data_IF_879620186687
#
_entry.id   IF_879620186687
#
_cell.length_a   1.000
_cell.length_b   1.000
_cell.length_c   1.000
_cell.angle_alpha   90.00
_cell.angle_beta   90.00
_cell.angle_gamma   90.00
#
_symmetry.space_group_name_H-M   'P 1'
#
loop_
_entity.id
_entity.type
_entity.pdbx_description
1 polymer ?
#
# COMPACT_ATOMS: atom_id res chain seq x y z
N UNK A 1 -44.22 29.37 -3.82
CA UNK A 1 -42.54 28.91 -4.26
C UNK A 1 -41.83 28.93 -2.94
N UNK A 2 -41.06 28.54 -2.53
CA UNK A 2 -40.49 27.56 -1.26
C UNK A 2 -38.64 28.67 -1.66
N UNK A 3 -38.24 30.33 -0.90
CA UNK A 3 -37.46 29.90 -0.74
C UNK A 3 -36.60 29.03 0.55
N UNK A 4 -36.16 27.79 -0.39
CA UNK A 4 -34.72 27.11 0.31
C UNK A 4 -33.72 26.65 -0.63
N UNK A 5 -33.01 27.53 -1.33
CA UNK A 5 -31.77 27.76 -1.45
C UNK A 5 -30.60 28.47 -0.46
N UNK A 6 -31.03 29.75 -0.09
CA UNK A 6 -29.74 29.99 0.66
C UNK A 6 -29.28 29.65 1.78
N UNK A 7 -29.53 28.66 2.69
CA UNK A 7 -28.65 28.44 3.67
C UNK A 7 -27.50 27.28 3.47
N UNK A 8 -27.58 26.73 1.80
CA UNK A 8 -26.56 25.97 1.58
C UNK A 8 -25.22 26.80 1.10
N UNK A 9 -25.40 28.19 1.03
CA UNK A 9 -24.13 28.69 0.27
C UNK A 9 -23.62 29.21 1.67
N UNK A 10 -23.94 29.49 2.96
CA UNK A 10 -23.31 30.26 4.16
C UNK A 10 -22.26 29.02 4.64
N UNK A 11 -21.94 27.51 4.37
CA UNK A 11 -21.18 26.69 4.52
C UNK A 11 -19.94 26.44 3.84
N UNK A 12 -20.00 26.91 2.97
CA UNK A 12 -18.64 26.91 2.23
C UNK A 12 -17.55 28.26 2.22
N UNK A 13 -18.04 28.73 2.94
CA UNK A 13 -17.21 30.22 2.88
C UNK A 13 -15.70 29.63 3.16
N UNK A 14 -14.84 29.85 2.66
CA UNK A 14 -13.49 29.74 3.62
C UNK A 14 -13.13 30.59 4.80
N UNK A 15 -12.99 30.95 6.02
CA UNK A 15 -12.54 31.82 6.95
C UNK A 15 -11.40 32.15 6.37
N UNK A 16 -11.25 33.63 6.18
CA UNK A 16 -9.87 34.28 6.25
C UNK A 16 -9.16 34.11 7.42
N UNK A 17 -7.92 33.73 6.93
CA UNK A 17 -7.14 33.24 8.05
C UNK A 17 -6.49 34.64 8.70
N UNK A 18 -6.93 35.14 9.88
CA UNK A 18 -6.26 36.33 10.55
C UNK A 18 -5.37 35.81 11.01
N UNK A 19 -4.29 36.87 11.47
CA UNK A 19 -3.00 35.93 11.25
C UNK A 19 -2.56 35.83 13.16
N UNK A 20 -2.59 34.85 13.73
CA UNK A 20 -1.90 34.62 14.75
C UNK A 20 -2.95 33.67 15.53
N UNK A 21 -4.23 32.58 14.86
CA UNK A 21 -4.75 31.54 15.29
C UNK A 21 -3.73 30.44 15.06
N UNK A 22 -3.75 29.77 15.76
CA UNK A 22 -3.11 28.02 16.28
C UNK A 22 -4.04 27.12 15.19
N UNK A 23 -3.35 27.06 13.74
CA UNK A 23 -4.35 25.86 13.05
C UNK A 23 -3.73 24.44 13.62
N UNK A 24 -5.75 23.75 13.78
CA UNK A 24 -4.85 22.55 13.93
C UNK A 24 -4.65 21.47 12.93
N UNK A 25 -3.26 21.62 12.44
CA UNK A 25 -2.93 20.45 11.64
C UNK A 25 -3.27 19.10 12.27
N UNK A 26 -4.34 18.41 11.41
CA UNK A 26 -4.51 16.82 11.50
C UNK A 26 -3.01 15.99 11.38
N UNK A 27 -3.19 15.23 12.54
CA UNK A 27 -1.94 14.75 12.14
C UNK A 27 -2.05 13.79 10.96
N UNK A 28 -0.76 13.46 10.14
CA UNK A 28 -0.79 12.57 8.95
C UNK A 28 -1.60 11.32 8.46
N UNK A 29 -2.08 10.76 10.03
CA UNK A 29 -2.79 9.27 10.03
C UNK A 29 -3.90 10.40 9.53
N UNK A 30 -4.50 11.01 10.79
CA UNK A 30 -5.66 11.38 10.58
C UNK A 30 -6.41 12.11 8.98
N UNK A 31 -5.49 12.76 8.31
CA UNK A 31 -5.83 13.27 7.06
C UNK A 31 -5.83 11.84 5.61
N UNK A 32 -4.94 10.92 6.36
CA UNK A 32 -5.13 9.66 5.57
C UNK A 32 -6.73 8.93 5.88
N UNK A 33 -7.14 8.71 7.06
CA UNK A 33 -8.38 8.57 7.28
C UNK A 33 -9.13 8.93 7.12
N UNK A 34 -9.43 10.27 6.93
CA UNK A 34 -10.50 11.05 6.73
C UNK A 34 -10.97 11.18 4.81
N UNK A 35 -9.44 11.15 4.25
CA UNK A 35 -9.62 10.77 2.82
C UNK A 35 -10.27 9.92 2.64
N UNK A 36 -9.66 8.28 2.84
CA UNK A 36 -10.12 6.98 3.16
C UNK A 36 -11.45 6.87 3.37
N UNK A 37 -12.05 7.40 4.43
CA UNK A 37 -13.79 8.00 5.09
C UNK A 37 -14.54 8.61 3.52
N UNK A 38 -13.87 9.88 3.35
CA UNK A 38 -14.35 10.48 2.04
C UNK A 38 -14.64 9.74 0.68
N UNK A 39 -13.30 8.73 0.19
CA UNK A 39 -13.67 8.25 -0.90
C UNK A 39 -14.43 7.26 -0.48
N UNK A 40 -15.11 6.26 0.61
CA UNK A 40 -15.35 5.54 0.82
C UNK A 40 -17.24 6.04 0.35
N UNK A 41 -17.44 6.81 1.30
CA UNK A 41 -18.64 7.89 1.53
C UNK A 41 -19.13 8.22 0.01
N UNK A 42 -18.17 8.60 -0.62
CA UNK A 42 -18.63 9.03 -2.15
C UNK A 42 -18.91 8.08 -2.64
N UNK A 43 -17.95 6.94 -2.70
CA UNK A 43 -18.56 5.21 -3.73
C UNK A 43 -19.95 4.65 -2.68
N UNK A 44 -19.97 4.96 -1.61
CA UNK A 44 -21.31 4.47 -1.09
C UNK A 44 -22.30 5.27 -1.50
N UNK A 45 -22.75 6.49 -1.49
CA UNK A 45 -23.70 7.31 -2.27
C UNK A 45 -23.97 7.16 -3.82
N UNK A 46 -22.77 6.73 -4.29
CA UNK A 46 -22.45 6.33 -6.38
C UNK A 46 -23.96 5.37 -6.58
N UNK A 47 -23.12 4.24 -5.36
CA UNK A 47 -23.74 3.30 -5.17
C UNK A 47 -24.82 3.14 -4.62
N UNK A 48 -25.70 4.22 -3.82
CA UNK A 48 -27.11 4.00 -3.37
C UNK A 48 -27.32 4.89 -4.65
N UNK A 49 -27.21 5.75 -5.38
CA UNK A 49 -27.31 6.42 -6.66
C UNK A 49 -28.15 5.01 -7.58
N UNK A 50 -26.86 4.67 -8.09
CA UNK A 50 -26.90 3.37 -9.23
C UNK A 50 -28.22 2.56 -8.54
N UNK A 51 -28.52 2.25 -7.48
CA UNK A 51 -29.31 0.92 -7.03
C UNK A 51 -30.78 1.44 -7.26
N UNK A 52 -31.08 2.60 -6.90
CA UNK A 52 -32.15 3.49 -7.11
C UNK A 52 -32.80 3.74 -8.16
N UNK A 53 -31.36 4.21 -9.10
CA UNK A 53 -31.64 4.38 -10.60
C UNK A 53 -32.25 3.04 -11.67
N UNK A 54 -31.36 1.88 -11.17
CA UNK A 54 -31.87 0.68 -11.63
C UNK A 54 -33.22 0.29 -11.29
N UNK A 55 -33.57 0.34 -9.96
CA UNK A 55 -35.13 -0.31 -9.54
C UNK A 55 -35.97 0.51 -9.68
N UNK A 56 -35.98 2.05 -10.02
CA UNK A 56 -36.85 2.79 -10.50
C UNK A 56 -37.00 3.08 -11.37
N UNK A 57 -35.74 2.08 -12.62
CA UNK A 57 -36.06 2.15 -14.07
C UNK A 57 -36.94 0.59 -14.41
N UNK A 58 -36.46 -0.59 -13.46
CA UNK A 58 -37.52 -1.80 -13.53
C UNK A 58 -38.62 -1.56 -13.03
N UNK A 59 -38.87 -0.67 -12.12
CA UNK A 59 -40.56 -0.32 -11.84
C UNK A 59 -41.33 0.72 -12.53
N UNK A 60 -40.98 0.74 -13.79
CA UNK A 60 -41.89 1.51 -14.69
C UNK A 60 -42.19 0.07 -15.66
N UNK A 61 -41.31 -0.71 -15.41
CA UNK A 61 -41.92 -1.70 -16.61
C UNK A 61 -42.61 -2.96 -15.84
N UNK A 62 -42.87 -3.29 -14.37
CA UNK A 62 -43.59 -3.69 -13.89
C UNK A 62 -44.48 -3.00 -13.10
N UNK A 63 -45.70 -3.14 -12.83
CA UNK A 63 -46.50 -2.58 -12.49
C UNK A 63 -46.99 -2.63 -10.81
N UNK A 64 -46.47 -3.53 -10.45
CA UNK A 64 -46.39 -4.24 -8.78
C UNK A 64 -45.37 -3.51 -7.78
N UNK A 65 -44.27 -3.02 -8.34
CA UNK A 65 -42.71 -3.09 -8.15
C UNK A 65 -43.05 -1.51 -7.18
N UNK A 66 -42.78 -0.84 -6.31
CA UNK A 66 -43.18 0.25 -5.60
C UNK A 66 -41.59 0.65 -6.01
N UNK A 67 -41.71 2.47 -6.21
CA UNK A 67 -40.51 3.30 -6.15
C UNK A 67 -39.70 3.46 -4.99
N UNK A 68 -38.56 3.53 -5.38
CA UNK A 68 -37.58 3.97 -4.65
C UNK A 68 -37.20 5.05 -4.27
N UNK A 69 -37.85 5.89 -2.49
CA UNK A 69 -37.11 7.39 -2.63
C UNK A 69 -35.68 7.04 -2.15
N UNK A 70 -35.07 8.88 -1.90
CA UNK A 70 -33.53 8.44 -1.90
C UNK A 70 -33.46 7.90 -0.14
N UNK A 71 -34.07 7.71 0.79
CA UNK A 71 -33.58 7.40 2.25
C UNK A 71 -34.13 5.76 1.97
N UNK A 72 -35.30 5.37 1.02
CA UNK A 72 -35.06 3.99 0.97
C UNK A 72 -34.22 2.74 0.19
N UNK A 73 -33.40 3.62 -0.55
CA UNK A 73 -32.14 3.37 -1.17
C UNK A 73 -30.99 2.90 -0.73
N UNK A 74 -30.68 4.36 0.67
CA UNK A 74 -30.06 4.14 0.94
C UNK A 74 -29.84 3.43 2.31
N UNK A 75 -30.90 3.27 2.75
CA UNK A 75 -31.25 2.03 4.13
C UNK A 75 -31.26 0.71 3.33
N UNK A 76 -32.26 0.70 2.28
CA UNK A 76 -31.29 -0.66 1.31
C UNK A 76 -30.07 -1.71 1.29
N UNK A 77 -29.18 -0.58 0.82
CA UNK A 77 -27.74 -0.39 0.63
C UNK A 77 -27.18 -0.42 2.20
N UNK A 78 -27.15 0.28 2.99
CA UNK A 78 -27.08 0.00 4.14
C UNK A 78 -27.27 -1.54 4.77
N UNK A 79 -28.87 -1.61 4.72
CA UNK A 79 -28.99 -3.22 5.63
C UNK A 79 -28.31 -4.19 4.65
N UNK A 80 -28.10 -4.15 3.25
CA UNK A 80 -27.10 -5.33 2.63
C UNK A 80 -26.08 -5.30 2.75
N UNK A 81 -25.23 -4.09 2.85
CA UNK A 81 -23.98 -4.33 3.46
C UNK A 81 -23.64 -4.88 4.98
N UNK A 82 -24.55 -3.79 5.74
CA UNK A 82 -24.56 -5.02 7.01
C UNK A 82 -25.03 -6.53 6.91
N UNK A 83 -25.55 -7.12 6.32
CA UNK A 83 -26.09 -8.22 6.12
C UNK A 83 -24.88 -9.15 5.59
N UNK A 84 -24.14 -8.91 4.21
CA UNK A 84 -23.06 -9.30 4.06
C UNK A 84 -21.95 -9.13 5.16
N UNK A 85 -21.45 -7.96 5.54
CA UNK A 85 -20.41 -8.24 6.89
C UNK A 85 -20.69 -8.73 7.83
N UNK A 86 -22.12 -9.29 8.04
CA UNK A 86 -22.38 -10.37 9.36
C UNK A 86 -22.26 -12.17 8.47
N UNK A 87 -22.60 -12.22 7.23
CA UNK A 87 -22.39 -12.84 6.74
C UNK A 87 -20.74 -13.54 6.50
N UNK A 88 -19.83 -12.89 6.17
CA UNK A 88 -18.51 -12.49 5.82
C UNK A 88 -17.85 -12.87 7.24
N UNK A 89 -18.66 -11.89 8.57
CA UNK A 89 -17.90 -12.55 10.00
C UNK A 89 -18.23 -13.33 10.21
N UNK A 90 -19.40 -14.24 9.94
CA UNK A 90 -19.66 -15.43 9.55
C UNK A 90 -18.48 -16.98 9.80
N UNK A 91 -18.71 -16.68 8.53
CA UNK A 91 -17.87 -17.59 7.42
C UNK A 91 -16.34 -17.36 7.82
N UNK A 92 -15.72 -16.36 8.57
CA UNK A 92 -14.48 -15.87 9.17
C UNK A 92 -14.31 -16.70 10.25
N UNK A 93 -15.63 -16.40 11.01
CA UNK A 93 -15.47 -17.11 12.62
C UNK A 93 -15.82 -18.88 12.59
N UNK A 94 -16.57 -19.48 11.47
CA UNK A 94 -16.52 -20.97 10.71
C UNK A 94 -15.03 -21.23 10.53
N UNK A 95 -14.12 -20.64 10.12
CA UNK A 95 -13.25 -20.87 9.36
C UNK A 95 -12.20 -21.25 10.94
N UNK A 96 -12.13 -20.12 11.73
CA UNK A 96 -12.00 -20.10 13.10
C UNK A 96 -12.48 -21.72 13.99
N UNK A 97 -13.46 -21.86 14.05
CA UNK A 97 -14.05 -23.46 14.62
C UNK A 97 -13.61 -24.34 13.85
N UNK A 98 -12.71 -24.48 12.58
CA UNK A 98 -11.99 -25.40 12.03
C UNK A 98 -10.62 -25.40 12.44
N UNK A 99 -10.11 -24.45 12.85
CA UNK A 99 -8.71 -24.68 13.57
C UNK A 99 -8.43 -24.54 15.03
N UNK A 100 -9.30 -25.75 16.27
CA UNK A 100 -9.42 -25.32 17.30
C UNK A 100 -8.00 -25.55 17.79
N UNK A 101 -7.66 -24.61 18.92
CA UNK A 101 -5.94 -24.66 19.71
C UNK A 101 -5.19 -23.82 18.84
N UNK A 102 -5.37 -22.91 17.74
CA UNK A 102 -4.88 -22.24 16.70
C UNK A 102 -4.34 -20.69 17.28
N UNK A 103 -5.38 -20.16 18.68
CA UNK A 103 -5.01 -19.07 18.96
C UNK A 103 -4.61 -18.87 20.16
N UNK A 104 -3.44 -18.58 21.06
CA UNK A 104 -2.71 -17.95 22.33
C UNK A 104 -3.41 -16.75 22.59
N UNK A 105 -3.85 -16.49 24.04
CA UNK A 105 -4.04 -15.31 24.48
C UNK A 105 -2.63 -14.00 24.71
N UNK A 106 -2.74 -13.00 24.09
CA UNK A 106 -1.65 -12.65 23.40
C UNK A 106 -2.15 -11.21 24.14
N UNK A 107 -1.71 -10.90 25.43
CA UNK A 107 -2.35 -9.70 25.93
C UNK A 107 -3.64 -9.12 26.25
N UNK A 108 -3.88 -8.58 25.53
CA UNK A 108 -5.71 -7.96 25.61
C UNK A 108 -5.88 -8.15 24.42
N UNK A 109 -5.60 -9.04 23.66
CA UNK A 109 -5.70 -9.75 22.32
C UNK A 109 -5.57 -11.15 21.75
N UNK A 110 -6.14 -11.92 21.13
CA UNK A 110 -5.77 -12.94 20.44
C UNK A 110 -5.07 -13.51 19.62
N UNK A 111 -3.72 -13.91 19.84
CA UNK A 111 -2.89 -14.19 18.36
C UNK A 111 -2.64 -15.88 18.33
N UNK A 112 -2.65 -15.92 16.65
CA UNK A 112 -1.95 -17.32 16.45
C UNK A 112 -1.03 -18.28 16.99
N UNK A 113 -1.22 -19.04 17.54
CA UNK A 113 -0.06 -19.93 17.92
C UNK A 113 1.34 -20.36 17.29
N UNK A 114 2.72 -19.51 17.89
CA UNK A 114 3.83 -19.47 16.42
C UNK A 114 3.50 -18.16 15.54
N UNK A 115 2.58 -17.56 15.37
CA UNK A 115 3.40 -16.23 14.90
C UNK A 115 3.67 -15.18 15.73
N UNK A 116 4.61 -15.20 16.13
CA UNK A 116 5.17 -13.82 16.95
C UNK A 116 4.97 -12.91 15.83
N UNK A 117 4.11 -12.10 16.35
CA UNK A 117 3.58 -10.79 16.08
C UNK A 117 4.79 -9.74 15.18
N UNK A 118 5.15 -9.74 14.42
CA UNK A 118 6.56 -8.95 13.82
C UNK A 118 6.44 -7.47 14.01
N UNK A 119 7.78 -7.63 14.83
CA UNK A 119 7.78 -6.14 15.66
C UNK A 119 7.77 -5.08 14.61
N UNK A 120 7.59 -3.87 14.51
CA UNK A 120 7.52 -2.71 13.40
C UNK A 120 9.08 -3.06 12.75
N UNK A 121 10.09 -3.26 13.39
CA UNK A 121 11.16 -3.59 13.38
C UNK A 121 11.60 -4.70 12.20
N UNK A 122 11.17 -5.53 12.49
CA UNK A 122 10.97 -7.30 12.34
C UNK A 122 10.56 -6.80 10.48
N UNK A 123 9.13 -6.20 10.54
CA UNK A 123 8.49 -5.67 9.24
C UNK A 123 9.03 -4.75 8.56
N UNK A 124 9.74 -3.49 9.19
CA UNK A 124 10.49 -2.20 8.28
C UNK A 124 11.84 -3.98 7.68
N UNK A 125 12.63 -4.11 8.55
CA UNK A 125 13.59 -5.57 7.88
C UNK A 125 13.18 -6.19 6.65
N UNK A 126 11.83 -6.84 6.36
CA UNK A 126 11.48 -7.54 5.65
C UNK A 126 10.83 -6.76 4.51
N UNK A 127 10.69 -5.47 4.37
CA UNK A 127 9.82 -4.67 3.90
C UNK A 127 10.99 -4.17 2.75
N UNK A 128 12.55 -3.93 3.23
CA UNK A 128 13.49 -3.47 2.87
C UNK A 128 13.78 -4.33 2.46
N UNK A 129 14.16 -5.73 2.26
CA UNK A 129 14.27 -7.13 1.90
C UNK A 129 13.72 -7.13 0.75
N UNK A 130 12.24 -7.24 0.87
CA UNK A 130 11.39 -7.70 -0.18
C UNK A 130 11.44 -6.50 -1.66
N UNK A 131 11.63 -5.13 -1.41
CA UNK A 131 12.06 -4.11 -2.00
C UNK A 131 13.64 -4.35 -2.64
N UNK A 132 14.48 -4.87 -2.70
CA UNK A 132 15.80 -5.00 -3.32
C UNK A 132 15.44 -6.54 -4.33
N UNK A 133 14.36 -7.74 -3.25
CA UNK A 133 14.27 -8.64 -4.61
C UNK A 133 13.46 -8.21 -5.54
N UNK A 134 12.36 -7.27 -5.20
CA UNK A 134 11.65 -6.83 -6.43
C UNK A 134 12.58 -5.96 -7.52
N UNK A 135 13.44 -5.22 -7.19
CA UNK A 135 14.54 -4.79 -7.80
C UNK A 135 15.55 -5.74 -8.74
N UNK A 136 16.03 -6.94 -8.11
CA UNK A 136 16.91 -8.06 -8.47
C UNK A 136 15.90 -8.85 -9.77
N UNK A 137 14.53 -8.79 -9.23
CA UNK A 137 13.65 -9.70 -10.61
C UNK A 137 13.22 -8.43 -11.57
N UNK A 138 13.54 -7.20 -11.73
CA UNK A 138 13.18 -6.95 -12.95
C UNK A 138 14.40 -6.12 -13.35
N UNK A 139 15.67 -6.69 -12.75
CA UNK A 139 17.56 -6.63 -13.34
C UNK A 139 17.76 -7.68 -14.23
N UNK A 140 17.31 -9.24 -13.40
CA UNK A 140 16.98 -10.23 -14.15
C UNK A 140 16.17 -10.44 -15.65
N UNK A 141 15.23 -9.97 -15.45
CA UNK A 141 14.30 -10.14 -16.40
C UNK A 141 14.88 -9.35 -17.54
N UNK A 142 15.44 -7.90 -17.54
CA UNK A 142 16.12 -7.13 -18.47
C UNK A 142 17.51 -7.64 -18.64
N UNK A 143 18.25 -8.17 -17.94
CA UNK A 143 19.56 -9.13 -18.31
C UNK A 143 19.07 -9.94 -19.26
N UNK A 144 17.89 -11.08 -19.04
CA UNK A 144 17.35 -12.03 -19.85
C UNK A 144 17.15 -11.54 -21.30
N UNK A 145 17.05 -10.59 -21.42
CA UNK A 145 16.50 -9.56 -22.95
C UNK A 145 17.69 -9.22 -23.31
N UNK A 146 18.55 -8.53 -22.56
CA UNK A 146 19.93 -7.84 -23.07
C UNK A 146 21.15 -8.81 -23.39
N UNK A 147 21.36 -10.00 -23.32
CA UNK A 147 22.24 -10.85 -23.29
C UNK A 147 23.13 -10.99 -22.21
N UNK A 148 22.30 -10.64 -20.58
CA UNK A 148 22.89 -11.40 -19.82
C UNK A 148 23.89 -9.55 -19.16
N UNK A 149 23.21 -8.57 -19.81
CA UNK A 149 23.89 -7.59 -19.21
C UNK A 149 22.82 -6.53 -18.30
N UNK A 150 23.50 -6.12 -17.72
CA UNK A 150 22.22 -5.19 -16.61
C UNK A 150 22.23 -3.82 -17.06
N UNK A 151 21.35 -3.21 -16.77
CA UNK A 151 21.80 -1.53 -16.98
C UNK A 151 22.96 -0.80 -16.91
N UNK A 152 22.85 0.05 -17.28
CA UNK A 152 24.61 1.10 -17.13
C UNK A 152 24.10 1.93 -16.12
N UNK A 153 23.10 2.30 -15.95
CA UNK A 153 23.16 3.11 -14.29
C UNK A 153 21.51 3.33 -14.47
N UNK A 154 21.56 3.18 -12.56
CA UNK A 154 19.73 3.24 -12.47
C UNK A 154 19.27 4.76 -12.72
N UNK A 155 19.94 5.73 -13.77
CA UNK A 155 19.30 6.63 -14.28
C UNK A 155 18.34 6.49 -15.89
N UNK A 156 18.92 5.09 -16.22
CA UNK A 156 18.86 4.86 -17.59
C UNK A 156 16.96 4.29 -17.51
N UNK A 157 16.40 5.12 -18.70
CA UNK A 157 15.02 4.53 -18.85
C UNK A 157 14.49 3.57 -18.97
N UNK A 158 15.61 2.66 -19.07
CA UNK A 158 15.29 0.80 -19.16
C UNK A 158 14.65 1.08 -18.45
N UNK A 159 14.65 0.51 -16.79
CA UNK A 159 13.73 0.31 -15.71
C UNK A 159 12.65 1.69 -15.07
N UNK A 160 11.58 1.33 -14.94
CA UNK A 160 10.79 2.61 -13.97
C UNK A 160 11.63 3.37 -12.73
N UNK A 161 11.51 4.47 -12.86
CA UNK A 161 12.17 5.11 -11.20
C UNK A 161 11.49 4.69 -10.20
N UNK A 162 10.56 3.88 -10.38
CA UNK A 162 10.12 3.72 -9.22
C UNK A 162 10.64 2.04 -8.40
N UNK A 163 10.98 1.23 -9.87
CA UNK A 163 12.04 0.04 -9.28
C UNK A 163 13.17 0.49 -8.82
N UNK A 164 14.11 1.62 -8.69
CA UNK A 164 14.91 2.35 -8.02
C UNK A 164 14.99 2.79 -6.32
N UNK A 165 13.89 3.12 -6.46
CA UNK A 165 13.77 3.45 -4.72
C UNK A 165 13.44 2.38 -3.54
N UNK A 166 13.98 3.06 -2.71
CA UNK A 166 14.29 2.31 -1.01
C UNK A 166 12.88 2.67 -0.67
N UNK A 167 12.56 1.75 0.28
CA UNK A 167 11.01 2.04 1.42
C UNK A 167 11.61 3.17 2.19
N UNK A 168 10.09 3.82 2.20
CA UNK A 168 9.86 4.97 3.23
C UNK A 168 10.26 6.02 2.05
N UNK A 169 9.12 6.88 1.93
CA UNK A 169 9.01 8.59 1.16
C UNK A 169 10.02 9.17 1.18
N UNK A 170 11.16 8.71 1.07
CA UNK A 170 12.93 9.55 0.95
C UNK A 170 12.82 9.54 -0.22
N UNK A 171 11.94 8.76 -1.14
CA UNK A 171 12.63 8.68 -2.57
C UNK A 171 14.11 8.60 -3.00
N UNK A 172 14.92 8.37 -2.04
CA UNK A 172 16.16 7.55 -2.24
C UNK A 172 16.35 6.29 -3.21
N UNK A 173 17.59 6.57 -4.03
CA UNK A 173 17.59 5.17 -4.76
C UNK A 173 18.57 4.26 -3.80
N UNK A 174 18.37 3.18 -4.65
CA UNK A 174 19.62 1.99 -3.95
C UNK A 174 20.87 2.58 -4.42
N UNK A 175 22.05 2.26 -4.16
CA UNK A 175 23.24 2.64 -4.81
C UNK A 175 23.99 1.45 -5.98
N UNK A 176 23.51 1.72 -6.92
CA UNK A 176 23.68 0.87 -7.60
C UNK A 176 24.96 0.64 -9.11
N UNK A 177 25.38 -0.33 -8.94
CA UNK A 177 26.94 -0.74 -9.81
C UNK A 177 26.86 -1.12 -11.07
N UNK A 178 26.53 0.02 -11.96
CA UNK A 178 26.12 -0.29 -13.60
C UNK A 178 27.36 -1.22 -14.19
N UNK A 179 26.67 -1.14 -15.35
CA UNK A 179 28.08 -2.13 -16.29
C UNK A 179 28.25 -3.26 -16.11
N UNK A 180 27.84 -4.14 -15.35
CA UNK A 180 27.87 -5.76 -14.88
C UNK A 180 27.58 -6.61 -15.70
N UNK A 181 27.45 -7.83 -15.64
CA UNK A 181 26.66 -9.03 -15.97
C UNK A 181 26.35 -9.75 -15.03
N UNK A 182 25.39 -10.55 -15.36
CA UNK A 182 24.79 -11.54 -14.86
C UNK A 182 25.70 -12.85 -14.93
N UNK A 183 26.70 -13.25 -15.48
CA UNK A 183 27.84 -14.41 -15.17
C UNK A 183 29.02 -13.19 -14.53
N UNK A 184 28.77 -12.51 -14.13
CA UNK A 184 30.36 -11.83 -13.68
C UNK A 184 30.50 -12.56 -12.49
N UNK A 185 32.09 -12.78 -11.95
CA UNK A 185 32.35 -13.15 -10.90
C UNK A 185 31.38 -12.36 -9.27
N UNK A 186 30.98 -13.15 -8.45
CA UNK A 186 30.16 -12.85 -7.37
C UNK A 186 30.13 -11.27 -6.55
N UNK A 187 30.26 -10.53 -7.44
CA UNK A 187 30.09 -9.07 -7.59
C UNK A 187 29.40 -8.18 -6.52
N UNK A 188 29.33 -6.91 -5.83
CA UNK A 188 28.30 -6.24 -5.72
C UNK A 188 27.18 -5.38 -6.56
N UNK A 189 25.61 -5.61 -6.89
CA UNK A 189 25.16 -4.87 -8.12
C UNK A 189 24.54 -3.72 -7.90
N UNK A 190 23.95 -3.97 -6.55
CA UNK A 190 23.41 -2.78 -5.92
C UNK A 190 23.15 -2.81 -4.20
N UNK A 191 23.04 -2.05 -3.32
CA UNK A 191 22.49 -2.14 -1.97
C UNK A 191 21.81 -1.02 -1.27
N UNK A 192 21.51 -0.76 -0.01
CA UNK A 192 20.94 0.23 0.50
C UNK A 192 21.84 1.44 0.80
N UNK A 193 20.96 2.68 0.64
CA UNK A 193 21.82 4.27 1.36
C UNK A 193 21.97 3.86 2.80
N UNK A 194 22.64 4.60 3.44
CA UNK A 194 23.34 4.66 4.53
C UNK A 194 22.22 4.77 5.83
N UNK A 195 20.33 5.04 5.54
CA UNK A 195 19.50 5.67 6.15
C UNK A 195 18.68 4.92 6.69
N UNK A 196 19.30 3.31 6.79
CA UNK A 196 19.06 2.14 7.54
C UNK A 196 19.56 1.53 8.63
N UNK A 197 20.90 2.48 9.15
CA UNK A 197 21.56 1.81 9.95
C UNK A 197 23.33 1.21 9.79
N UNK A 198 23.52 0.63 10.76
CA UNK A 198 24.92 0.34 10.17
C UNK A 198 25.22 -0.77 9.18
N UNK A 199 23.86 -1.72 9.01
CA UNK A 199 24.26 -2.98 7.97
C UNK A 199 23.09 -2.77 6.98
N UNK A 200 23.47 -2.81 5.60
CA UNK A 200 22.52 -2.66 4.85
C UNK A 200 22.45 -3.84 3.67
N UNK A 201 21.40 -4.53 3.39
CA UNK A 201 21.06 -5.31 2.25
C UNK A 201 22.04 -4.93 0.55
N UNK A 202 22.50 -5.92 0.31
CA UNK A 202 23.13 -6.11 -0.98
C UNK A 202 22.86 -7.25 -1.90
N UNK A 203 22.49 -6.63 -3.13
CA UNK A 203 22.53 -7.58 -4.37
C UNK A 203 23.79 -7.66 -5.01
N UNK A 204 24.06 -9.32 -4.84
CA UNK A 204 25.34 -9.57 -5.86
C UNK A 204 24.70 -9.92 -7.41
N UNK A 205 26.01 -10.29 -8.51
CA UNK A 205 26.00 -10.02 -9.32
C UNK A 205 25.14 -11.65 -10.00
N UNK A 206 25.67 -12.25 -8.27
CA UNK A 206 24.77 -14.23 -8.80
C UNK A 206 23.27 -14.33 -8.13
N UNK A 207 22.99 -13.36 -7.80
CA UNK A 207 20.88 -12.75 -7.54
C UNK A 207 21.32 -12.81 -5.70
N UNK A 208 22.06 -13.51 -5.68
CA UNK A 208 22.13 -13.55 -3.87
C UNK A 208 22.16 -11.93 -3.72
N UNK A 209 21.36 -12.06 -1.87
CA UNK A 209 20.80 -11.04 -1.07
C UNK A 209 21.46 -11.25 0.51
N UNK A 210 22.65 -10.44 0.94
CA UNK A 210 23.31 -10.58 1.95
C UNK A 210 22.67 -8.95 2.87
N UNK A 211 22.93 -9.50 4.06
CA UNK A 211 23.22 -7.95 5.12
C UNK A 211 24.68 -7.91 5.41
N UNK A 212 25.10 -6.77 4.62
CA UNK A 212 26.39 -6.73 4.95
C UNK A 212 26.91 -5.09 5.67
N UNK A 213 27.98 -5.23 6.53
CA UNK A 213 28.24 -3.71 7.54
C UNK A 213 28.95 -2.98 5.86
N UNK A 214 28.83 -2.11 6.20
CA UNK A 214 29.52 -1.13 4.93
C UNK A 214 31.04 -1.05 4.39
N UNK A 215 31.76 -1.59 5.77
CA UNK A 215 33.32 -1.70 5.55
C UNK A 215 33.51 -2.66 4.62
N UNK A 216 32.21 -4.25 4.76
CA UNK A 216 32.58 -4.98 3.76
C UNK A 216 32.11 -5.25 2.50
N UNK A 217 31.35 -4.40 2.15
CA UNK A 217 30.50 -3.84 1.13
C UNK A 217 31.94 -2.94 0.18
N UNK A 218 32.51 -1.88 0.69
CA UNK A 218 33.57 -1.33 -0.28
C UNK A 218 34.61 -2.48 -0.19
N UNK A 219 34.87 -3.57 0.90
CA UNK A 219 36.00 -4.21 0.36
C UNK A 219 35.94 -5.35 -0.77
N UNK A 220 34.23 -5.72 -0.74
CA UNK A 220 33.82 -6.71 -1.90
C UNK A 220 33.60 -6.20 -3.20
N UNK A 221 33.59 -4.34 -3.10
CA UNK A 221 33.82 -3.31 -4.32
C UNK A 221 35.33 -3.54 -4.84
N UNK A 222 36.03 -3.39 -3.74
CA UNK A 222 37.43 -3.63 -4.13
C UNK A 222 38.06 -5.00 -5.02
N UNK A 223 37.25 -5.94 -4.25
CA UNK A 223 38.04 -7.05 -4.81
C UNK A 223 37.05 -7.78 -6.00
N UNK A 224 35.86 -7.03 -6.32
CA UNK A 224 34.94 -7.78 -7.42
C UNK A 224 35.56 -6.46 -8.50
N UNK A 225 36.10 -5.52 -8.84
CA UNK A 225 36.55 -4.51 -9.71
C UNK A 225 37.71 -5.12 -10.93
N UNK A 226 37.21 -4.85 -11.84
CA UNK A 226 38.05 -6.01 -12.93
C UNK A 226 39.49 -5.04 -12.99
#
# INVERSE_FOLDING_TARGET
>A
MSLRPLLAVLWLWPGVALAGMPFVQLTDLATQRLEALSFFLGLFLLVTLAVKALWNRLARDVPRLPRLGSGAALALVFLWTLGFQLVLSMIAGGRELMTPGAWEKSGTTYALKGAPPLSDTEWMLQARRQRLEELRDALWVHASQHGQRFPASDLSPELPEARWRVVGGSGLHFIYVGGQTADAPKAPLAYEPGLFGPSRWVLFTDGDIRQLPLRDIHAALQEGAP
#
